data_IF_292423307010
#
_entry.id   IF_292423307010
#
_cell.length_a   1.000
_cell.length_b   1.000
_cell.length_c   1.000
_cell.angle_alpha   90.00
_cell.angle_beta   90.00
_cell.angle_gamma   90.00
#
_symmetry.space_group_name_H-M   'P 1'
#
loop_
_entity.id
_entity.type
_entity.pdbx_description
1 polymer ?
#
# COMPACT_ATOMS: atom_id res chain seq x y z
N UNK A 1 7.14 -13.58 -31.92
CA UNK A 1 6.69 -12.46 -31.12
C UNK A 1 5.89 -12.75 -30.29
N UNK A 2 6.23 -13.44 -29.46
CA UNK A 2 5.17 -14.04 -28.26
C UNK A 2 6.15 -13.97 -26.94
N UNK A 3 7.50 -14.01 -27.11
CA UNK A 3 7.87 -13.80 -25.46
C UNK A 3 7.54 -12.87 -24.94
N UNK A 4 7.95 -11.51 -25.65
CA UNK A 4 7.52 -10.38 -24.77
C UNK A 4 6.71 -10.12 -23.84
N UNK A 5 5.55 -10.77 -23.89
CA UNK A 5 4.36 -9.97 -23.31
C UNK A 5 4.31 -11.00 -22.41
N UNK A 6 4.92 -12.49 -22.45
CA UNK A 6 5.06 -13.08 -20.79
C UNK A 6 6.08 -12.86 -19.94
N UNK A 7 6.78 -12.08 -20.40
CA UNK A 7 8.36 -11.27 -19.60
C UNK A 7 7.92 -9.96 -19.21
N UNK A 8 6.81 -8.89 -19.72
CA UNK A 8 6.28 -7.69 -18.97
C UNK A 8 5.33 -8.35 -17.86
N UNK A 9 4.73 -9.54 -17.79
CA UNK A 9 3.67 -9.82 -17.08
C UNK A 9 4.66 -10.29 -15.88
N UNK A 10 5.25 -11.25 -16.04
CA UNK A 10 6.55 -11.88 -15.36
C UNK A 10 6.96 -10.66 -13.82
N UNK A 11 7.38 -9.75 -14.53
CA UNK A 11 7.69 -8.07 -13.93
C UNK A 11 7.31 -7.87 -13.06
N UNK A 12 6.08 -7.68 -14.07
CA UNK A 12 4.41 -7.10 -13.15
C UNK A 12 4.24 -7.69 -11.95
N UNK A 13 4.44 -8.97 -11.67
CA UNK A 13 3.56 -10.16 -10.69
C UNK A 13 4.76 -10.22 -9.50
N UNK A 14 6.52 -9.47 -10.31
CA UNK A 14 7.12 -9.42 -8.87
C UNK A 14 7.43 -8.22 -8.51
N UNK A 15 7.49 -6.96 -9.35
CA UNK A 15 6.61 -5.88 -8.73
C UNK A 15 5.95 -5.61 -7.89
N UNK A 16 4.52 -6.18 -7.79
CA UNK A 16 3.39 -6.03 -7.14
C UNK A 16 3.61 -6.87 -6.30
N UNK A 17 4.15 -8.57 -6.05
CA UNK A 17 4.88 -9.36 -4.98
C UNK A 17 6.09 -8.41 -3.84
N UNK A 18 6.73 -7.84 -4.65
CA UNK A 18 7.88 -7.30 -3.61
C UNK A 18 6.97 -6.01 -2.92
N UNK A 19 6.24 -5.26 -3.82
CA UNK A 19 6.05 -3.76 -3.14
C UNK A 19 4.79 -4.27 -2.11
N UNK A 20 3.73 -5.15 -2.77
CA UNK A 20 2.57 -4.76 -2.47
C UNK A 20 2.47 -5.97 -1.17
N UNK A 21 3.25 -7.30 -1.87
CA UNK A 21 2.82 -8.36 -0.58
C UNK A 21 3.04 -8.14 0.72
N UNK A 22 4.34 -7.56 1.21
CA UNK A 22 3.96 -6.87 3.06
C UNK A 22 2.61 -6.65 3.07
N UNK A 23 1.37 -6.20 2.53
CA UNK A 23 0.44 -5.33 2.81
C UNK A 23 -0.67 -6.97 3.30
N UNK A 24 -0.20 -8.07 3.27
CA UNK A 24 -1.36 -8.89 3.19
C UNK A 24 -0.51 -9.43 4.70
N UNK A 25 0.24 -8.83 5.46
CA UNK A 25 0.25 -8.89 6.63
C UNK A 25 -0.50 -8.24 8.14
N UNK A 26 -1.02 -6.75 7.33
CA UNK A 26 -1.69 -6.07 7.82
C UNK A 26 -3.16 -6.43 8.35
N UNK A 27 -3.22 -5.86 9.44
CA UNK A 27 -4.82 -6.68 10.14
C UNK A 27 -5.93 -6.18 9.44
N UNK A 28 -6.59 -7.19 8.51
CA UNK A 28 -8.25 -6.97 8.10
C UNK A 28 -7.24 -7.67 6.11
N UNK A 29 -6.49 -7.38 5.97
CA UNK A 29 -5.55 -8.20 5.04
C UNK A 29 -5.00 -6.88 4.26
N UNK A 30 -5.03 -7.10 2.71
CA UNK A 30 -4.02 -6.17 1.72
C UNK A 30 -5.68 -5.27 1.45
N UNK A 31 -6.79 -6.14 0.87
CA UNK A 31 -7.85 -5.04 0.00
C UNK A 31 -8.28 -3.92 1.02
N UNK A 32 -7.71 -3.59 2.21
CA UNK A 32 -8.42 -2.30 2.88
C UNK A 32 -7.58 -0.98 2.69
N UNK A 33 -6.08 -1.54 2.80
CA UNK A 33 -5.20 -0.67 2.19
C UNK A 33 -4.71 -0.03 0.79
N UNK A 34 -4.98 -1.21 -0.13
CA UNK A 34 -4.98 -1.06 -1.74
C UNK A 34 -6.10 -0.12 -2.01
N UNK A 35 -7.45 -0.21 -1.36
CA UNK A 35 -8.45 1.24 -1.64
C UNK A 35 -7.95 2.26 -0.86
N UNK A 36 -7.54 2.28 0.10
CA UNK A 36 -6.99 3.53 0.35
C UNK A 36 -5.96 4.10 -0.63
N UNK A 37 -4.99 3.54 -1.46
CA UNK A 37 -3.68 3.86 -2.03
C UNK A 37 -4.77 4.32 -3.97
N UNK A 38 -5.27 3.72 -3.96
CA UNK A 38 -6.23 3.82 -5.11
C UNK A 38 -6.70 5.39 -4.90
N UNK A 39 -7.56 5.47 -3.90
CA UNK A 39 -8.39 6.26 -3.65
C UNK A 39 -7.52 7.72 -3.30
N UNK A 40 -6.28 7.57 -2.99
CA UNK A 40 -5.56 8.48 -2.59
C UNK A 40 -4.47 8.68 -3.61
N UNK A 41 -4.41 7.94 -5.17
CA UNK A 41 -3.81 8.15 -6.02
C UNK A 41 -4.74 8.73 -6.80
N UNK A 42 -5.90 8.35 -7.34
CA UNK A 42 -7.27 9.39 -7.74
C UNK A 42 -7.57 10.35 -7.21
N UNK A 43 -7.20 10.91 -6.19
CA UNK A 43 -7.66 12.21 -5.91
C UNK A 43 -6.19 13.27 -6.04
N UNK A 44 -5.43 12.49 -6.98
CA UNK A 44 -3.83 13.55 -7.26
C UNK A 44 -3.16 13.35 -5.87
N UNK A 45 -3.17 12.61 -4.91
CA UNK A 45 -2.39 12.54 -3.49
C UNK A 45 -2.65 13.27 -2.38
N UNK A 46 -3.87 13.91 -2.84
CA UNK A 46 -4.47 14.82 -1.78
C UNK A 46 -5.08 14.30 -0.52
N UNK A 47 -4.29 14.03 0.76
CA UNK A 47 -5.07 13.69 1.56
C UNK A 47 -6.94 13.62 2.60
N UNK A 48 -6.45 15.62 1.82
CA UNK A 48 -8.21 15.62 2.55
C UNK A 48 -9.25 15.35 1.48
N UNK A 49 -8.93 15.24 0.26
CA UNK A 49 -9.79 14.93 -0.68
C UNK A 49 -10.04 13.07 -0.68
N UNK A 50 -9.21 12.65 -0.85
CA UNK A 50 -9.43 10.85 -0.14
C UNK A 50 -10.01 10.80 0.69
N UNK A 51 -9.46 11.27 1.85
CA UNK A 51 -10.12 10.95 3.51
C UNK A 51 -11.90 11.86 2.94
N UNK A 52 -12.30 12.77 2.54
CA UNK A 52 -13.59 12.81 2.10
C UNK A 52 -14.65 11.90 1.37
N UNK A 53 -13.54 11.26 0.43
CA UNK A 53 -14.06 10.41 -0.45
C UNK A 53 -14.44 8.68 0.49
N UNK A 54 -13.31 8.66 1.40
CA UNK A 54 -13.66 7.31 2.32
C UNK A 54 -14.37 7.43 3.24
N UNK A 55 -15.04 8.80 3.33
CA UNK A 55 -15.66 9.11 4.72
C UNK A 55 -14.93 8.58 5.45
N UNK A 56 -13.80 9.22 6.01
CA UNK A 56 -12.53 8.81 6.69
C UNK A 56 -12.32 10.41 6.99
N UNK A 57 -11.57 10.09 8.62
CA UNK A 57 -10.93 11.69 9.61
C UNK A 57 -9.51 11.60 8.78
N UNK A 58 -8.81 12.62 8.32
CA UNK A 58 -7.84 12.96 7.56
C UNK A 58 -6.54 12.23 8.35
N UNK A 59 -6.79 12.21 9.94
CA UNK A 59 -5.81 11.49 11.32
C UNK A 59 -5.72 9.85 10.46
N UNK A 60 -6.99 9.30 10.36
CA UNK A 60 -7.13 8.09 10.22
C UNK A 60 -6.51 7.32 8.84
N UNK A 61 -6.71 8.33 7.96
CA UNK A 61 -5.96 8.52 6.84
C UNK A 61 -4.67 8.31 6.88
N UNK A 62 -4.03 9.00 7.19
CA UNK A 62 -2.60 9.74 7.39
C UNK A 62 -1.73 8.37 7.99
N UNK A 63 -2.65 7.78 8.94
CA UNK A 63 -2.30 6.69 9.71
C UNK A 63 -2.35 5.35 9.06
N UNK A 64 -3.16 5.34 7.91
CA UNK A 64 -3.23 3.97 6.60
C UNK A 64 -2.40 4.46 6.10
N UNK A 65 -1.60 5.14 5.53
CA UNK A 65 -0.31 5.45 4.77
C UNK A 65 1.05 5.07 5.42
N UNK A 66 1.01 5.78 6.55
CA UNK A 66 2.26 5.55 7.37
C UNK A 66 2.46 3.90 8.09
N UNK A 67 1.12 3.21 7.63
CA UNK A 67 0.75 2.02 7.64
C UNK A 67 1.48 0.79 6.52
N UNK A 68 1.39 1.74 5.40
CA UNK A 68 2.25 0.94 4.58
C UNK A 68 2.91 1.37 3.93
N UNK A 69 3.39 3.18 4.70
CA UNK A 69 4.94 2.68 4.75
C UNK A 69 6.20 1.54 5.77
N UNK A 70 5.12 1.36 7.12
CA UNK A 70 5.76 0.71 8.14
C UNK A 70 6.04 -0.98 7.33
N UNK A 71 5.14 -1.54 6.67
CA UNK A 71 4.98 -2.62 6.19
C UNK A 71 5.80 -2.86 4.47
N UNK A 72 5.82 -1.59 4.00
CA UNK A 72 5.93 -1.67 2.55
C UNK A 72 7.64 -1.32 2.66
N UNK A 73 8.23 -0.89 3.19
CA UNK A 73 9.24 0.27 3.11
C UNK A 73 8.91 1.72 2.31
N UNK A 74 8.43 1.75 1.56
CA UNK A 74 7.67 2.27 0.17
C UNK A 74 7.01 3.67 1.32
N UNK A 75 7.35 5.06 0.96
CA UNK A 75 6.60 6.24 1.16
C UNK A 75 5.33 6.41 0.53
N UNK A 76 4.22 6.17 0.10
CA UNK A 76 3.11 7.06 -0.69
C UNK A 76 3.28 8.73 -1.07
N UNK A 77 3.75 9.32 0.22
CA UNK A 77 4.15 10.65 -0.25
C UNK A 77 5.29 11.31 -0.81
N UNK A 78 6.66 9.99 -0.78
CA UNK A 78 7.56 10.66 -1.58
C UNK A 78 7.19 10.01 -2.88
N UNK A 79 7.41 11.49 -4.11
CA UNK A 79 7.45 11.48 -5.64
C UNK A 79 7.93 10.26 -6.08
N UNK A 80 9.28 9.74 -5.59
CA UNK A 80 9.82 8.58 -6.64
C UNK A 80 8.71 7.14 -5.95
N UNK A 81 9.30 7.29 -4.41
CA UNK A 81 8.47 5.72 -3.98
C UNK A 81 6.94 6.02 -4.28
N UNK A 82 6.30 6.87 -4.73
CA UNK A 82 4.54 6.70 -5.35
C UNK A 82 4.72 6.22 -6.75
N UNK A 83 5.62 6.48 -7.71
CA UNK A 83 5.56 6.58 -9.10
C UNK A 83 5.60 4.30 -8.85
N UNK A 84 6.40 3.98 -8.07
CA UNK A 84 6.81 2.56 -7.90
C UNK A 84 5.62 2.06 -7.23
N UNK A 85 4.88 3.02 -6.47
CA UNK A 85 3.55 2.40 -5.29
C UNK A 85 2.48 2.44 -6.63
N UNK A 86 2.23 3.56 -7.42
CA UNK A 86 1.63 4.01 -7.58
C UNK A 86 1.34 2.49 -9.44
N UNK A 87 2.39 2.37 -9.80
CA UNK A 87 2.30 1.65 -10.92
C UNK A 87 2.11 -0.13 -10.14
N UNK A 88 2.84 -0.27 -9.19
CA UNK A 88 2.12 -1.67 -8.80
C UNK A 88 0.69 -1.45 -8.23
N UNK A 89 0.30 -0.89 -7.48
CA UNK A 89 -1.46 -0.40 -7.71
C UNK A 89 -1.99 -1.21 -8.70
N UNK A 90 -1.59 -0.07 -10.10
CA UNK A 90 -2.45 -0.49 -11.32
C UNK A 90 -2.08 -2.07 -11.97
N UNK A 91 -0.56 -2.39 -11.65
CA UNK A 91 -0.73 -4.00 -11.94
C UNK A 91 -1.45 -5.01 -10.77
N UNK A 92 -1.12 -4.54 -9.28
CA UNK A 92 -2.28 -5.48 -8.45
C UNK A 92 -3.55 -5.48 -9.56
N UNK A 93 -4.40 -4.64 -9.99
CA UNK A 93 -5.53 -4.77 -10.63
C UNK A 93 -5.23 -5.67 -12.20
N UNK A 94 -4.55 -5.27 -12.52
CA UNK A 94 -4.26 -6.23 -13.88
C UNK A 94 -3.87 -7.31 -13.42
N UNK A 95 -3.58 -7.81 -12.25
CA UNK A 95 -3.46 -9.45 -11.83
C UNK A 95 -4.30 -9.60 -11.20
N UNK A 96 -5.91 -9.24 -10.98
CA UNK A 96 -6.88 -9.18 -9.85
C UNK A 96 -6.55 -9.42 -8.75
N UNK A 97 -5.16 -9.02 -7.91
CA UNK A 97 -4.74 -9.06 -6.92
C UNK A 97 -5.43 -8.04 -6.01
N UNK A 98 -5.75 -8.62 -4.91
CA UNK A 98 -5.06 -9.76 -3.79
C UNK A 98 -6.76 -10.62 -3.93
N UNK A 99 -7.57 -10.53 -4.65
CA UNK A 99 -9.01 -11.63 -4.87
C UNK A 99 -8.23 -12.85 -5.89
N UNK A 100 -7.09 -13.04 -6.63
CA UNK A 100 -6.48 -14.14 -6.87
C UNK A 100 -5.28 -13.55 -6.61
N UNK A 101 -4.27 -14.94 -6.08
CA UNK A 101 -3.18 -15.15 -5.32
C UNK A 101 -2.03 -14.91 -6.85
N UNK A 102 -0.79 -14.34 -6.47
CA UNK A 102 -0.16 -14.26 -7.62
C UNK A 102 0.87 -15.10 -8.41
N UNK A 103 0.21 -16.37 -8.86
CA UNK A 103 0.78 -17.50 -8.87
C UNK A 103 2.35 -17.52 -9.67
N UNK A 104 3.21 -17.54 -8.81
CA UNK A 104 4.73 -18.31 -9.07
C UNK A 104 4.93 -19.33 -9.31
N UNK A 105 4.09 -20.01 -7.66
CA UNK A 105 4.67 -21.32 -6.98
C UNK A 105 3.16 -22.23 -6.42
N UNK A 106 2.43 -22.96 -6.66
CA UNK A 106 1.55 -23.31 -5.92
C UNK A 106 2.48 -24.67 -5.40
N UNK A 107 2.55 -24.67 -4.26
CA UNK A 107 2.30 -25.81 -3.63
C UNK A 107 1.05 -25.98 -2.58
N UNK A 108 0.64 -27.32 -3.01
CA UNK A 108 -0.54 -28.31 -2.42
C UNK A 108 -0.79 -27.79 -1.29
N UNK A 109 -2.22 -28.21 -1.31
CA UNK A 109 -3.16 -28.59 0.15
C UNK A 109 -3.21 -27.25 1.16
N UNK A 110 -4.05 -26.52 1.06
CA UNK A 110 -4.96 -26.29 2.28
C UNK A 110 -5.63 -27.44 2.39
N UNK A 111 -5.52 -28.46 4.59
CA UNK A 111 -6.22 -28.74 4.73
C UNK A 111 -7.89 -28.96 4.81
N UNK A 112 -8.92 -29.27 4.81
CA UNK A 112 -10.39 -28.76 5.32
C UNK A 112 -10.33 -28.93 6.84
N UNK A 113 -10.17 -27.40 7.73
CA UNK A 113 -10.79 -27.62 8.91
C UNK A 113 -9.71 -27.63 9.93
N UNK A 114 -9.42 -26.26 10.23
CA UNK A 114 -9.37 -25.81 12.10
C UNK A 114 -10.00 -24.52 12.22
N UNK A 115 -10.99 -24.91 13.05
CA UNK A 115 -11.63 -23.50 13.85
C UNK A 115 -10.80 -23.23 15.29
N UNK A 116 -10.80 -21.71 16.00
CA UNK A 116 -10.08 -20.99 16.28
C UNK A 116 -9.53 -21.25 17.67
N UNK A 117 -8.28 -20.25 18.28
CA UNK A 117 -8.18 -19.92 19.20
C UNK A 117 -8.45 -18.95 19.46
N UNK A 118 -9.57 -18.51 20.40
CA UNK A 118 -9.92 -17.20 21.19
C UNK A 118 -8.77 -17.10 22.39
N UNK A 119 -8.11 -16.06 22.19
CA UNK A 119 -7.23 -15.61 22.90
C UNK A 119 -7.45 -13.95 22.90
N UNK A 120 -8.18 -13.52 23.64
CA UNK A 120 -8.44 -12.18 24.15
C UNK A 120 -6.76 -11.80 25.55
N UNK A 121 -5.75 -11.46 24.72
CA UNK A 121 -5.04 -10.71 25.51
C UNK A 121 -4.35 -9.68 24.84
N UNK A 122 -4.83 -8.85 25.99
CA UNK A 122 -4.18 -7.41 26.09
C UNK A 122 -3.06 -6.99 25.68
N UNK A 123 -3.15 -5.59 24.33
CA UNK A 123 -2.53 -5.15 23.62
C UNK A 123 -2.20 -3.82 24.24
N UNK A 124 -1.60 -4.22 25.69
CA UNK A 124 -1.01 -3.04 26.62
C UNK A 124 0.69 -3.26 26.46
N UNK A 125 1.30 -1.92 26.38
CA UNK A 125 2.54 -1.78 26.73
C UNK A 125 3.50 -2.06 25.58
N UNK A 126 3.14 -1.05 24.29
CA UNK A 126 4.39 -0.58 23.63
C UNK A 126 3.04 0.18 22.63
N UNK A 127 2.62 1.84 22.77
CA UNK A 127 2.65 2.85 21.52
C UNK A 127 3.64 3.28 21.33
N UNK A 128 4.09 3.27 19.84
CA UNK A 128 5.00 4.55 19.84
C UNK A 128 4.17 5.57 19.38
N UNK A 129 4.51 6.41 20.27
CA UNK A 129 3.55 7.84 20.44
C UNK A 129 3.28 8.39 19.00
N UNK A 130 2.17 8.79 18.69
CA UNK A 130 1.54 9.66 17.50
C UNK A 130 2.71 10.45 17.29
N UNK A 131 3.24 10.09 16.19
CA UNK A 131 3.90 11.04 15.64
C UNK A 131 3.55 12.24 15.68
N UNK A 132 4.06 13.42 16.27
CA UNK A 132 3.40 14.90 15.77
C UNK A 132 3.57 15.11 14.44
N UNK A 133 2.32 15.91 13.82
CA UNK A 133 2.22 16.51 12.74
C UNK A 133 2.72 17.66 12.32
N UNK A 134 3.99 17.79 13.02
CA UNK A 134 4.81 18.41 12.78
C UNK A 134 6.45 17.88 12.19
N UNK A 135 6.56 17.03 12.25
CA UNK A 135 7.36 15.49 11.69
C UNK A 135 7.24 15.57 10.28
N UNK A 136 5.89 15.17 9.62
CA UNK A 136 5.29 15.16 8.75
C UNK A 136 5.19 16.58 7.75
N UNK A 137 4.69 17.67 8.16
CA UNK A 137 5.19 18.56 7.68
C UNK A 137 6.29 19.46 7.14
N UNK A 138 7.38 18.37 7.73
CA UNK A 138 9.06 18.93 7.36
C UNK A 138 9.22 18.22 6.33
N UNK A 139 9.46 17.17 6.08
CA UNK A 139 9.76 16.23 5.48
C UNK A 139 8.68 16.26 3.89
N UNK A 140 7.22 16.61 4.08
CA UNK A 140 6.61 17.08 3.10
C UNK A 140 6.83 18.81 2.33
N UNK A 141 7.54 19.64 2.98
CA UNK A 141 8.05 20.42 2.46
C UNK A 141 9.44 20.72 1.60
N UNK A 142 10.25 19.65 1.84
CA UNK A 142 11.10 19.47 0.78
C UNK A 142 11.21 18.99 -0.51
N UNK A 143 10.08 18.69 -1.07
CA UNK A 143 9.57 18.16 -1.99
C UNK A 143 8.82 19.42 -3.47
N UNK A 144 8.38 20.78 -2.74
CA UNK A 144 7.74 21.67 -3.05
C UNK A 144 8.57 22.84 -4.39
N UNK A 145 9.91 22.44 -4.37
CA UNK A 145 10.81 23.28 -5.05
C UNK A 145 11.77 22.57 -5.62
N UNK A 146 10.78 21.75 -6.78
CA UNK A 146 11.47 22.16 -8.63
C UNK A 146 10.56 21.62 -9.57
N UNK A 147 9.58 22.60 -9.94
CA UNK A 147 9.18 22.98 -11.72
C UNK A 147 9.37 24.49 -11.57
N UNK A 148 10.48 24.93 -11.96
CA UNK A 148 11.25 26.14 -12.55
C UNK A 148 12.21 25.64 -13.33
N UNK A 149 11.89 25.57 -14.50
CA UNK A 149 12.60 25.05 -15.76
C UNK A 149 11.76 24.36 -17.19
N UNK A 150 11.41 25.24 -17.83
CA UNK A 150 10.96 25.03 -18.84
C UNK A 150 10.55 26.76 -19.17
N UNK A 151 10.76 27.72 -20.61
CA UNK A 151 10.43 28.29 -20.92
C UNK A 151 10.55 29.38 -20.37
#
# INVERSE_FOLDING_TARGET
>A
MRVVLARDRQALVDLVSSTLGPLEQARGGAVPLLDTLTAYFDSGCVAASTARRLSLGVCALTYRLARVHTLTGVDPTDPIDRYTLQTAVIGAGLLDWPTRPLSSTQPSAQPPGEGPPRHRTRWGSAIPTPWPVCVWRRVSRTSIVDTEGFE
#
